data_IF_684943616636
#
_entry.id   IF_684943616636
#
_cell.length_a   1.000
_cell.length_b   1.000
_cell.length_c   1.000
_cell.angle_alpha   90.00
_cell.angle_beta   90.00
_cell.angle_gamma   90.00
#
_symmetry.space_group_name_H-M   'P 1'
#
loop_
_entity.id
_entity.type
_entity.pdbx_description
1 polymer ?
#
# COMPACT_ATOMS: atom_id res chain seq x y z
N UNK A 1 12.51 -15.58 -15.81
CA UNK A 1 12.11 -14.74 -14.67
C UNK A 1 11.86 -15.77 -13.71
N UNK A 2 12.29 -15.97 -12.45
CA UNK A 2 11.33 -16.99 -11.76
C UNK A 2 10.68 -15.99 -11.35
N UNK A 3 9.64 -16.17 -10.84
CA UNK A 3 8.57 -15.84 -9.67
C UNK A 3 8.64 -15.90 -8.24
N UNK A 4 8.54 -17.06 -7.85
CA UNK A 4 8.79 -17.66 -6.52
C UNK A 4 10.19 -16.95 -5.95
N UNK A 5 11.32 -16.27 -6.82
CA UNK A 5 12.47 -15.62 -6.47
C UNK A 5 11.66 -13.95 -6.31
N UNK A 6 10.95 -13.58 -6.96
CA UNK A 6 10.80 -12.38 -7.02
C UNK A 6 9.66 -11.51 -6.28
N UNK A 7 8.42 -12.98 -5.84
CA UNK A 7 7.24 -12.74 -5.30
C UNK A 7 7.59 -13.32 -3.42
N UNK A 8 8.98 -12.42 -2.87
CA UNK A 8 9.45 -13.02 -1.54
C UNK A 8 8.34 -12.94 -0.69
N UNK A 9 8.59 -13.62 0.82
CA UNK A 9 7.66 -13.60 1.84
C UNK A 9 8.76 -12.83 2.67
N UNK A 10 10.12 -13.01 2.74
CA UNK A 10 11.67 -12.68 3.33
C UNK A 10 11.33 -11.26 3.87
N UNK A 11 11.40 -10.86 5.10
CA UNK A 11 11.36 -9.83 6.18
C UNK A 11 12.74 -9.76 6.35
N UNK A 12 12.94 -8.24 6.85
CA UNK A 12 14.19 -7.71 7.70
C UNK A 12 14.06 -8.29 8.78
N UNK A 13 15.63 -8.70 9.59
CA UNK A 13 15.15 -8.59 11.13
C UNK A 13 14.58 -9.70 11.38
N UNK A 14 13.63 -10.27 10.54
CA UNK A 14 12.85 -11.46 10.81
C UNK A 14 13.34 -12.88 10.94
N UNK A 15 13.95 -13.46 11.32
CA UNK A 15 14.82 -15.13 11.23
C UNK A 15 13.99 -15.94 10.58
N UNK A 16 12.39 -16.18 11.30
CA UNK A 16 11.81 -16.98 10.43
C UNK A 16 10.32 -16.96 10.15
N UNK A 17 10.02 -17.35 8.70
CA UNK A 17 8.98 -17.14 7.98
C UNK A 17 7.71 -17.17 9.35
N UNK A 18 6.75 -16.43 9.11
CA UNK A 18 5.86 -16.81 10.06
C UNK A 18 4.31 -18.33 9.19
N UNK A 19 3.89 -19.28 9.68
CA UNK A 19 3.36 -19.62 8.67
C UNK A 19 2.11 -19.30 8.21
N UNK A 20 1.73 -19.54 6.89
CA UNK A 20 0.76 -19.01 6.42
C UNK A 20 -0.69 -19.02 7.54
N UNK A 21 -1.14 -17.71 6.97
CA UNK A 21 -2.72 -17.69 7.81
C UNK A 21 -3.78 -17.68 6.83
N UNK A 22 -4.72 -18.31 7.31
CA UNK A 22 -5.77 -18.61 6.08
C UNK A 22 -6.96 -17.20 6.41
N UNK A 23 -6.57 -16.17 7.23
CA UNK A 23 -6.96 -15.46 7.42
C UNK A 23 -6.40 -14.21 6.50
N UNK A 24 -5.33 -13.45 6.27
CA UNK A 24 -4.43 -12.82 5.24
C UNK A 24 -3.49 -13.18 5.26
N UNK A 25 -2.94 -13.08 4.07
CA UNK A 25 -1.66 -12.96 2.83
C UNK A 25 -0.52 -11.76 4.07
N UNK A 26 0.48 -12.19 3.20
CA UNK A 26 1.48 -11.48 3.69
C UNK A 26 1.58 -10.29 3.27
N UNK A 27 1.70 -10.35 1.93
CA UNK A 27 0.99 -9.09 1.38
C UNK A 27 -0.17 -8.23 1.56
N UNK A 28 -1.23 -8.31 1.85
CA UNK A 28 -2.32 -7.92 2.65
C UNK A 28 -1.93 -7.21 3.53
N UNK A 29 -1.08 -7.86 4.53
CA UNK A 29 -0.69 -7.10 6.16
C UNK A 29 0.44 -6.14 5.73
N UNK A 30 1.16 -6.19 4.85
CA UNK A 30 2.11 -5.40 4.54
C UNK A 30 1.21 -3.91 3.70
N UNK A 31 0.07 -4.48 3.14
CA UNK A 31 -1.13 -2.86 2.79
C UNK A 31 -1.11 -2.63 4.00
N UNK A 32 -1.92 -2.94 5.29
CA UNK A 32 -2.71 -2.99 6.37
C UNK A 32 -1.35 -1.69 6.92
N UNK A 33 -0.46 -2.64 7.39
CA UNK A 33 0.90 -1.72 7.95
C UNK A 33 1.47 -0.24 7.35
N UNK A 34 1.18 -0.39 5.81
CA UNK A 34 1.60 0.72 4.96
C UNK A 34 0.39 1.71 5.16
N UNK A 35 -0.84 1.59 5.19
CA UNK A 35 -2.24 2.16 5.49
C UNK A 35 -2.27 2.84 6.73
N UNK A 36 -1.74 1.98 7.58
CA UNK A 36 -1.92 1.97 9.02
C UNK A 36 -0.54 3.06 9.77
N UNK A 37 0.33 3.23 9.09
CA UNK A 37 1.96 4.06 9.12
C UNK A 37 1.31 5.53 9.26
N UNK A 38 2.29 5.86 10.65
CA UNK A 38 2.10 7.80 10.52
C UNK A 38 2.42 8.45 9.81
N UNK A 39 3.56 7.68 8.98
CA UNK A 39 4.22 7.81 7.76
C UNK A 39 3.01 8.27 6.42
N UNK A 40 2.40 7.23 6.39
CA UNK A 40 0.81 7.70 5.18
C UNK A 40 -0.09 8.40 5.55
N UNK A 41 -0.51 8.41 6.34
CA UNK A 41 -1.49 9.58 7.44
C UNK A 41 -1.12 11.29 7.23
N UNK A 42 0.46 11.23 7.44
CA UNK A 42 1.05 12.29 6.96
C UNK A 42 0.44 12.78 5.64
N UNK A 43 -0.13 12.01 4.80
CA UNK A 43 0.24 12.43 3.27
C UNK A 43 -1.35 13.06 3.38
N UNK A 44 -2.09 13.08 3.83
CA UNK A 44 -3.54 14.19 4.49
C UNK A 44 -2.81 15.48 3.88
N UNK A 45 -1.81 16.18 4.61
CA UNK A 45 -1.47 17.36 4.88
C UNK A 45 -0.54 17.42 3.35
N UNK A 46 -0.13 17.20 2.94
CA UNK A 46 0.47 17.47 1.21
C UNK A 46 -0.54 17.41 0.27
N UNK A 47 -0.22 18.83 -0.21
CA UNK A 47 -0.44 19.01 -1.43
C UNK A 47 -0.55 18.36 -2.84
N UNK A 48 -1.43 18.10 -3.74
CA UNK A 48 -1.50 17.23 -4.95
C UNK A 48 -1.60 18.25 -5.86
N UNK A 49 -0.92 19.01 -6.03
CA UNK A 49 -0.87 20.12 -7.07
C UNK A 49 -1.77 21.52 -6.69
N UNK A 50 -2.74 21.62 -6.30
CA UNK A 50 -3.32 22.53 -5.48
C UNK A 50 -3.29 23.06 -4.27
N UNK A 51 -3.20 23.89 -3.61
CA UNK A 51 -2.45 24.13 -2.23
C UNK A 51 -4.19 23.66 -1.47
N UNK A 52 -3.70 23.22 -0.10
CA UNK A 52 -5.27 22.72 0.79
C UNK A 52 -5.71 24.02 1.20
N UNK A 53 -6.52 23.51 0.19
CA UNK A 53 -8.53 24.26 0.39
C UNK A 53 -9.18 24.12 1.76
N UNK A 54 -10.14 25.03 2.25
CA UNK A 54 -10.87 24.44 3.25
C UNK A 54 -11.84 23.24 2.77
N UNK A 55 -12.07 23.31 1.34
CA UNK A 55 -13.02 22.12 0.62
C UNK A 55 -11.96 20.90 0.52
N UNK A 56 -12.37 20.09 0.85
CA UNK A 56 -12.28 18.60 0.86
C UNK A 56 -12.06 18.12 -0.45
N UNK A 57 -12.47 18.46 -1.82
CA UNK A 57 -12.61 18.47 -2.43
C UNK A 57 -11.58 17.69 -3.56
N UNK A 58 -10.34 19.19 -2.95
CA UNK A 58 -9.23 19.30 -3.40
C UNK A 58 -8.23 17.97 -3.14
N UNK A 59 -7.82 17.28 -3.74
CA UNK A 59 -6.86 16.06 -3.80
C UNK A 59 -5.84 16.20 -2.94
N UNK A 60 -5.36 15.38 -2.22
CA UNK A 60 -4.19 15.05 -0.86
C UNK A 60 -3.20 14.28 -2.16
N UNK A 61 -1.77 13.88 -1.42
CA UNK A 61 -1.15 13.38 -1.83
C UNK A 61 -1.59 12.00 -1.80
N UNK A 62 -2.45 11.88 -0.28
CA UNK A 62 -2.94 10.76 0.28
C UNK A 62 -4.58 10.19 -0.34
N UNK A 63 -5.05 10.99 -0.97
CA UNK A 63 -6.06 10.41 -1.43
C UNK A 63 -5.96 9.85 -2.82
N UNK A 64 -4.71 10.58 -3.46
CA UNK A 64 -4.13 10.42 -4.62
C UNK A 64 -3.67 9.12 -4.74
N UNK A 65 -2.72 8.95 -4.01
CA UNK A 65 -2.47 7.72 -3.56
C UNK A 65 -3.23 6.19 -3.29
N UNK A 66 -4.52 6.68 -2.85
CA UNK A 66 -5.31 5.56 -2.51
C UNK A 66 -6.02 5.22 -3.71
N UNK A 67 -6.75 6.18 -4.64
CA UNK A 67 -6.98 6.31 -6.00
C UNK A 67 -6.29 4.84 -6.84
N UNK A 68 -4.51 5.43 -6.91
CA UNK A 68 -3.74 4.74 -7.85
C UNK A 68 -3.48 3.44 -7.28
N UNK A 69 -3.62 2.92 -5.55
CA UNK A 69 -3.74 1.85 -5.48
C UNK A 69 -4.51 1.18 -5.85
N UNK A 70 -5.83 1.40 -5.57
CA UNK A 70 -6.84 0.81 -6.54
C UNK A 70 -7.22 0.36 -7.83
N UNK A 71 -6.38 1.09 -8.49
CA UNK A 71 -5.86 0.77 -9.83
C UNK A 71 -4.72 -0.29 -10.01
N UNK A 72 -3.84 -0.13 -9.40
CA UNK A 72 -2.79 -0.92 -9.65
C UNK A 72 -3.18 -2.27 -8.66
N UNK A 73 -3.96 -2.08 -7.71
CA UNK A 73 -4.73 -3.64 -7.61
C UNK A 73 -5.61 -4.46 -8.40
N UNK A 74 -6.49 -3.81 -9.43
CA UNK A 74 -7.19 -4.21 -10.43
C UNK A 74 -6.76 -4.71 -11.52
N UNK A 75 -5.19 -3.68 -11.73
CA UNK A 75 -4.34 -4.66 -12.62
C UNK A 75 -3.85 -5.87 -12.60
N UNK A 76 -3.04 -6.05 -10.94
CA UNK A 76 -2.42 -6.88 -10.82
C UNK A 76 -3.73 -8.13 -10.36
N UNK A 77 -4.72 -8.45 -10.33
CA UNK A 77 -5.85 -8.82 -10.54
C UNK A 77 -5.89 -9.40 -11.52
N UNK A 78 -6.12 -8.75 -12.83
CA UNK A 78 -6.31 -9.05 -14.18
C UNK A 78 -5.17 -9.88 -14.74
N UNK A 79 -3.36 -9.86 -14.27
CA UNK A 79 -2.67 -10.26 -14.58
C UNK A 79 -2.26 -11.24 -13.95
N UNK A 80 -2.42 -11.33 -12.58
CA UNK A 80 -1.91 -12.44 -11.80
C UNK A 80 -2.96 -13.35 -11.43
#
# INVERSE_FOLDING_TARGET
MDWNRLLSRARLGVSRQHPDSEARTDFQRDFDRLVFSSAFRRLQDKTQVFPLSQSDYVRTRLTHSLEVSSVGRSLGTMVG
#
